data_IF_415881795873
#
_entry.id   IF_415881795873
#
_cell.length_a   1.000
_cell.length_b   1.000
_cell.length_c   1.000
_cell.angle_alpha   90.00
_cell.angle_beta   90.00
_cell.angle_gamma   90.00
#
_symmetry.space_group_name_H-M   'P 1'
#
loop_
_entity.id
_entity.type
_entity.pdbx_description
1 polymer ?
#
# COMPACT_ATOMS: atom_id res chain seq x y z
N UNK A 1 -12.01 2.41 -4.07
CA UNK A 1 -12.62 2.15 -5.34
C UNK A 1 -11.43 0.39 -6.26
N UNK A 2 -12.17 -0.06 -6.32
CA UNK A 2 -11.27 -1.47 -6.68
C UNK A 2 -11.05 -1.33 -8.07
N UNK A 3 -10.42 -0.53 -8.54
CA UNK A 3 -10.15 0.30 -10.05
C UNK A 3 -8.96 -0.12 -10.29
N UNK A 4 -8.26 -1.07 -11.31
CA UNK A 4 -6.53 -1.26 -11.27
C UNK A 4 -5.97 -0.11 -11.77
N UNK A 5 -4.57 0.16 -11.42
CA UNK A 5 -4.10 1.23 -12.50
C UNK A 5 -3.53 0.81 -14.19
N UNK A 6 -3.94 1.27 -14.51
CA UNK A 6 -3.60 1.15 -16.03
C UNK A 6 -2.53 2.46 -16.60
N UNK A 7 -2.24 3.40 -16.02
CA UNK A 7 -2.03 4.56 -16.57
C UNK A 7 -0.62 4.32 -15.79
N UNK A 8 -0.31 4.49 -15.00
CA UNK A 8 1.27 4.33 -13.95
C UNK A 8 1.26 2.99 -13.67
N UNK A 9 3.05 2.78 -13.63
CA UNK A 9 3.21 1.67 -13.24
C UNK A 9 3.04 1.16 -11.74
N UNK A 10 2.78 0.51 -11.37
CA UNK A 10 1.88 0.44 -9.81
C UNK A 10 3.68 -0.07 -8.80
N UNK A 11 5.06 0.25 -9.48
CA UNK A 11 6.27 0.07 -8.81
C UNK A 11 6.69 1.26 -8.92
N UNK A 12 6.56 1.99 -9.91
CA UNK A 12 7.85 3.49 -10.09
C UNK A 12 6.79 4.61 -10.50
N UNK A 13 5.79 4.35 -10.57
CA UNK A 13 4.83 5.68 -11.02
C UNK A 13 4.84 6.14 -12.07
N UNK A 14 5.80 6.05 -12.81
CA UNK A 14 6.20 6.43 -14.26
C UNK A 14 5.16 5.48 -15.52
N UNK A 15 5.35 6.64 -16.26
CA UNK A 15 3.67 6.52 -17.42
C UNK A 15 4.39 5.21 -18.26
N UNK A 16 3.19 4.19 -18.07
CA UNK A 16 3.54 2.99 -18.79
C UNK A 16 3.91 3.24 -20.25
N UNK A 17 4.99 2.89 -20.94
CA UNK A 17 5.23 2.54 -22.44
C UNK A 17 4.13 1.82 -23.08
N UNK A 18 4.12 1.45 -23.81
CA UNK A 18 3.14 1.33 -25.31
C UNK A 18 3.87 -0.35 -25.98
N UNK A 19 4.70 -1.11 -24.57
CA UNK A 19 5.22 -1.99 -25.00
C UNK A 19 4.76 -3.14 -24.60
N UNK A 20 5.07 -4.52 -24.36
CA UNK A 20 4.74 -5.57 -23.37
C UNK A 20 5.27 -5.09 -21.77
N UNK A 21 3.95 -5.19 -21.05
CA UNK A 21 4.16 -4.72 -20.16
C UNK A 21 3.55 -6.21 -19.22
N UNK A 22 3.79 -5.96 -17.82
CA UNK A 22 2.74 -7.10 -16.46
C UNK A 22 2.08 -6.79 -16.17
N UNK A 23 1.10 -7.25 -16.14
CA UNK A 23 -0.46 -7.46 -15.29
C UNK A 23 -0.16 -8.41 -14.16
N UNK A 24 -0.08 -7.30 -12.50
CA UNK A 24 -0.01 -8.08 -11.44
C UNK A 24 -1.21 -7.70 -10.56
N UNK A 25 -2.14 -8.17 -10.64
CA UNK A 25 -3.25 -8.76 -10.19
C UNK A 25 -3.36 -8.24 -8.48
N UNK A 26 -2.30 -8.85 -7.72
CA UNK A 26 -1.62 -8.99 -6.56
C UNK A 26 -1.65 -7.29 -6.37
N UNK A 27 -0.49 -6.89 -6.75
CA UNK A 27 -0.09 -5.17 -6.94
C UNK A 27 -1.31 -4.42 -7.11
N UNK A 28 -2.13 -4.95 -7.58
CA UNK A 28 -3.28 -3.88 -8.23
C UNK A 28 -3.17 -3.02 -9.68
N UNK A 29 -2.26 -3.33 -10.50
CA UNK A 29 -2.33 -2.81 -11.67
C UNK A 29 -1.08 -3.67 -12.73
N UNK A 30 -0.51 -2.74 -14.21
CA UNK A 30 0.74 -2.84 -14.41
C UNK A 30 1.92 -2.72 -14.04
N UNK A 31 2.90 -3.31 -14.38
CA UNK A 31 4.15 -3.09 -13.94
C UNK A 31 4.95 -3.08 -15.19
N UNK A 32 5.28 -1.55 -15.48
CA UNK A 32 6.49 -1.54 -16.84
C UNK A 32 7.74 -2.48 -17.02
N UNK A 33 8.06 -2.72 -18.22
CA UNK A 33 9.06 -3.08 -18.66
C UNK A 33 10.45 -3.28 -18.02
N UNK A 34 10.96 -1.72 -17.50
CA UNK A 34 12.05 -1.48 -16.62
C UNK A 34 11.93 -2.29 -15.42
N UNK A 35 10.34 -2.27 -14.27
CA UNK A 35 10.16 -3.01 -13.43
C UNK A 35 10.38 -3.80 -13.50
N UNK A 36 9.69 -5.08 -14.72
CA UNK A 36 9.54 -6.63 -14.48
C UNK A 36 11.15 -7.21 -14.05
N UNK A 37 12.27 -6.40 -14.52
CA UNK A 37 13.46 -6.96 -14.15
C UNK A 37 13.72 -7.71 -12.92
N UNK A 38 13.07 -6.92 -11.55
CA UNK A 38 12.72 -6.97 -10.54
C UNK A 38 12.80 -8.63 -10.27
N UNK A 39 13.34 -9.43 -9.41
CA UNK A 39 13.29 -11.10 -9.21
C UNK A 39 12.17 -11.44 -8.35
N UNK A 40 11.51 -10.60 -7.81
CA UNK A 40 9.97 -10.80 -7.11
C UNK A 40 8.94 -10.50 -7.56
N UNK A 41 8.79 -10.11 -8.95
CA UNK A 41 7.46 -9.07 -9.41
C UNK A 41 6.79 -11.03 -10.25
N UNK A 42 5.74 -11.24 -9.63
CA UNK A 42 4.82 -12.24 -9.61
C UNK A 42 3.90 -11.01 -10.48
N UNK A 43 3.46 -11.77 -11.72
CA UNK A 43 2.38 -11.44 -12.84
C UNK A 43 2.71 -12.10 -14.42
N UNK A 44 1.61 -11.50 -15.02
CA UNK A 44 1.75 -12.29 -16.49
C UNK A 44 2.05 -11.43 -17.34
N UNK A 45 2.33 -11.56 -18.26
CA UNK A 45 2.57 -10.42 -19.57
C UNK A 45 1.15 -10.27 -20.20
N UNK A 46 1.00 -8.86 -20.32
CA UNK A 46 -0.07 -7.94 -20.60
C UNK A 46 0.40 -7.46 -22.14
N UNK A 47 -0.34 -7.40 -22.60
CA UNK A 47 0.05 -7.23 -24.34
C UNK A 47 -0.61 -5.77 -24.49
N UNK A 48 -0.42 -5.04 -25.40
CA UNK A 48 -0.54 -3.70 -25.85
C UNK A 48 -1.73 -3.78 -25.97
N UNK A 49 -2.55 -4.52 -26.73
CA UNK A 49 -4.09 -4.34 -27.02
C UNK A 49 -4.37 -4.79 -25.69
N UNK A 50 -4.42 -5.28 -24.64
CA UNK A 50 -4.86 -5.77 -23.56
C UNK A 50 -5.01 -4.49 -23.12
N UNK A 51 -4.19 -3.88 -22.51
CA UNK A 51 -3.88 -2.92 -22.01
C UNK A 51 -4.63 -1.44 -22.40
N UNK A 52 -4.66 -1.67 -23.53
CA UNK A 52 -5.32 0.02 -24.57
C UNK A 52 -6.87 -0.52 -24.05
N UNK A 53 -7.55 -1.69 -24.50
CA UNK A 53 -8.55 -2.15 -24.28
C UNK A 53 -9.54 -2.02 -23.34
N UNK A 54 -8.70 -2.31 -21.62
CA UNK A 54 -8.53 -2.15 -20.38
C UNK A 54 -8.77 -0.67 -20.23
N UNK A 55 -8.02 -0.20 -20.12
CA UNK A 55 -8.22 1.90 -20.20
C UNK A 55 -9.19 1.58 -20.71
N UNK A 56 -9.48 1.64 -22.25
CA UNK A 56 -10.57 1.97 -22.67
C UNK A 56 -12.35 1.67 -22.20
N UNK A 57 -12.39 0.81 -21.37
CA UNK A 57 -13.10 -0.40 -20.85
C UNK A 57 -13.48 0.34 -19.37
N UNK A 58 -12.42 1.03 -18.59
CA UNK A 58 -12.48 1.55 -17.54
C UNK A 58 -13.29 3.20 -17.88
N UNK A 59 -13.00 3.86 -18.29
CA UNK A 59 -13.65 5.22 -18.91
C UNK A 59 -14.32 5.54 -20.09
N UNK A 60 -14.88 4.22 -20.45
CA UNK A 60 -16.18 3.95 -21.36
C UNK A 60 -17.27 4.06 -20.59
N UNK A 61 -18.72 4.71 -21.93
CA UNK A 61 -20.01 4.08 -21.04
C UNK A 61 -20.27 2.79 -21.90
N UNK A 62 -21.28 2.01 -21.43
CA UNK A 62 -21.67 0.67 -21.92
C UNK A 62 -21.92 0.64 -23.74
N UNK A 63 -22.48 1.71 -23.94
CA UNK A 63 -22.54 1.38 -25.56
C UNK A 63 -21.38 1.61 -26.19
N UNK A 64 -20.47 2.82 -25.35
CA UNK A 64 -18.86 2.77 -26.18
C UNK A 64 -18.62 1.39 -25.63
N UNK A 65 -18.02 1.23 -24.96
CA UNK A 65 -17.47 -0.36 -24.77
C UNK A 65 -17.59 -1.80 -25.37
N UNK A 66 -19.42 -1.45 -25.99
CA UNK A 66 -19.79 -2.57 -26.53
C UNK A 66 -19.43 -3.15 -27.81
N UNK A 67 -18.91 -1.48 -28.67
CA UNK A 67 -18.36 -1.06 -29.89
C UNK A 67 -16.86 -1.71 -29.88
N UNK A 68 -16.07 -1.94 -28.89
CA UNK A 68 -15.31 -2.27 -28.79
C UNK A 68 -14.36 -3.83 -29.73
N UNK A 69 -13.92 -3.75 -30.75
CA UNK A 69 -13.19 -4.95 -31.10
C UNK A 69 -12.89 -5.73 -30.74
N UNK A 70 -13.14 -6.79 -30.41
CA UNK A 70 -12.64 -7.95 -29.75
C UNK A 70 -12.44 -9.03 -30.27
N UNK A 71 -11.22 -10.05 -30.40
CA UNK A 71 -11.05 -11.25 -30.98
C UNK A 71 -10.55 -11.89 -30.33
N UNK A 72 -10.88 -13.55 -30.16
CA UNK A 72 -10.82 -14.43 -29.29
C UNK A 72 -9.77 -14.04 -28.43
N UNK A 73 -8.40 -14.14 -28.65
CA UNK A 73 -7.18 -14.54 -28.37
C UNK A 73 -7.49 -12.70 -27.33
N UNK A 74 -7.69 -12.00 -27.65
CA UNK A 74 -7.32 -10.50 -26.72
C UNK A 74 -8.85 -10.91 -25.92
N UNK A 75 -10.06 -11.05 -26.38
CA UNK A 75 -11.34 -11.95 -25.49
C UNK A 75 -10.43 -12.69 -24.34
N UNK A 76 -10.00 -13.66 -24.41
CA UNK A 76 -8.95 -14.69 -23.60
C UNK A 76 -8.14 -14.02 -22.52
N UNK A 77 -7.47 -13.21 -22.79
CA UNK A 77 -6.50 -12.35 -22.26
C UNK A 77 -6.88 -11.41 -20.97
N UNK A 78 -8.16 -10.76 -21.69
CA UNK A 78 -8.94 -9.73 -21.37
C UNK A 78 -9.42 -10.41 -19.87
N UNK A 79 -10.72 -11.58 -19.84
CA UNK A 79 -11.05 -12.25 -19.05
C UNK A 79 -10.02 -13.31 -18.00
N UNK A 80 -8.84 -13.93 -18.58
CA UNK A 80 -8.30 -14.08 -17.55
C UNK A 80 -7.04 -12.96 -16.72
N UNK A 81 -7.57 -11.85 -17.31
CA UNK A 81 -6.29 -10.79 -16.10
C UNK A 81 -7.49 -10.26 -15.50
N UNK A 82 -8.91 -10.35 -16.23
CA UNK A 82 -9.79 -9.36 -15.14
C UNK A 82 -10.32 -10.18 -14.08
N UNK A 83 -10.84 -12.05 -14.28
CA UNK A 83 -10.90 -12.75 -13.09
C UNK A 83 -9.96 -12.61 -12.24
N UNK A 84 -8.43 -12.99 -12.95
CA UNK A 84 -7.64 -12.86 -11.71
C UNK A 84 -7.72 -11.66 -10.49
N UNK A 85 -8.44 -10.62 -10.90
CA UNK A 85 -7.83 -9.64 -10.44
C UNK A 85 -9.37 -9.09 -9.35
N UNK A 86 -10.54 -9.83 -10.12
CA UNK A 86 -11.82 -9.96 -8.90
C UNK A 86 -11.43 -11.28 -8.11
N UNK A 87 -11.09 -11.82 -8.16
CA UNK A 87 -10.61 -13.11 -7.26
C UNK A 87 -9.85 -12.75 -6.06
N UNK A 88 -8.65 -11.62 -6.67
CA UNK A 88 -7.68 -10.83 -4.89
C UNK A 88 -8.61 -10.35 -4.64
N UNK A 89 -9.36 -9.31 -5.38
CA UNK A 89 -10.41 -8.03 -4.31
C UNK A 89 -11.24 -8.90 -3.82
N UNK A 90 -11.92 -9.88 -4.00
CA UNK A 90 -13.02 -9.84 -3.16
C UNK A 90 -13.01 -11.14 -2.30
N UNK A 91 -11.56 -11.96 -2.21
CA UNK A 91 -10.55 -12.24 -1.44
C UNK A 91 -10.32 -11.49 -0.29
N UNK A 92 -9.41 -10.57 -0.75
CA UNK A 92 -9.02 -9.63 0.49
C UNK A 92 -10.60 -8.95 0.82
N UNK A 93 -11.41 -8.61 0.57
CA UNK A 93 -12.61 -8.07 1.08
C UNK A 93 -12.99 -9.36 2.02
N UNK A 94 -12.89 -10.36 1.57
CA UNK A 94 -13.12 -11.26 2.92
C UNK A 94 -12.39 -11.36 3.79
N UNK A 95 -11.49 -11.47 4.11
CA UNK A 95 -9.93 -11.57 4.81
C UNK A 95 -10.06 -10.07 5.75
N UNK A 96 -10.61 -9.05 5.30
CA UNK A 96 -10.87 -8.22 5.85
C UNK A 96 -11.85 -8.30 6.73
N UNK A 97 -12.73 -8.48 6.22
CA UNK A 97 -13.88 -8.63 7.32
C UNK A 97 -14.07 -9.79 8.10
N UNK A 98 -13.64 -10.87 7.93
CA UNK A 98 -12.96 -11.94 9.37
C UNK A 98 -12.20 -11.23 10.50
N UNK A 99 -11.08 -10.36 9.73
CA UNK A 99 -9.89 -9.89 10.83
C UNK A 99 -10.91 -9.01 11.89
N UNK A 100 -11.97 -8.28 10.92
CA UNK A 100 -12.26 -6.93 12.16
C UNK A 100 -13.21 -7.81 13.20
N UNK A 101 -13.75 -9.02 12.45
CA UNK A 101 -14.98 -9.55 13.37
C UNK A 101 -14.19 -10.64 14.35
N UNK A 102 -12.92 -10.85 14.14
CA UNK A 102 -11.70 -11.83 15.01
C UNK A 102 -11.22 -10.66 16.20
N UNK A 103 -11.07 -9.40 15.62
CA UNK A 103 -10.68 -8.23 16.56
C UNK A 103 -12.15 -7.79 17.55
N UNK A 104 -13.45 -7.59 17.07
CA UNK A 104 -14.45 -7.78 17.81
C UNK A 104 -14.71 -8.29 19.51
N UNK A 105 -14.14 -9.41 19.29
CA UNK A 105 -14.31 -10.54 20.02
C UNK A 105 -12.97 -10.64 21.01
N UNK A 106 -11.94 -10.12 20.48
CA UNK A 106 -10.72 -9.98 21.63
C UNK A 106 -11.12 -9.68 22.77
N UNK A 107 -10.90 -10.14 24.40
CA UNK A 107 -11.05 -9.97 25.48
C UNK A 107 -10.38 -8.75 25.74
N UNK A 108 -10.90 -7.85 26.13
CA UNK A 108 -10.75 -6.78 26.09
C UNK A 108 -9.37 -6.56 27.38
N UNK A 109 -8.15 -5.99 27.23
CA UNK A 109 -6.74 -6.91 27.80
C UNK A 109 -7.06 -5.52 28.86
N UNK A 110 -8.01 -4.50 28.81
CA UNK A 110 -8.16 -3.55 30.02
C UNK A 110 -9.18 -3.57 30.82
N UNK A 111 -9.92 -4.40 30.79
CA UNK A 111 -11.04 -4.79 31.38
C UNK A 111 -10.51 -5.23 33.05
N UNK A 112 -9.21 -5.29 33.74
CA UNK A 112 -8.76 -5.54 34.78
C UNK A 112 -8.74 -3.85 35.33
N UNK A 113 -9.38 -3.45 36.04
CA UNK A 113 -9.40 -2.37 37.12
C UNK A 113 -7.89 -2.37 37.38
N UNK A 114 -6.89 -1.43 37.30
CA UNK A 114 -5.42 -1.39 37.95
C UNK A 114 -5.94 -0.68 39.12
N UNK A 115 -5.19 -1.45 40.23
CA UNK A 115 -5.77 -1.12 41.25
C UNK A 115 -5.18 -0.12 41.54
N UNK A 116 -5.69 0.95 41.89
CA UNK A 116 -5.66 2.52 41.93
C UNK A 116 -4.54 2.70 42.91
N UNK A 117 -3.24 3.38 42.26
CA UNK A 117 -2.37 3.55 43.70
C UNK A 117 -3.04 4.65 44.57
N UNK A 118 -3.11 4.52 45.27
CA UNK A 118 -3.71 5.55 46.67
C UNK A 118 -2.42 6.41 46.89
N UNK A 119 -2.28 7.65 45.71
CA UNK A 119 -1.19 8.65 45.81
C UNK A 119 -1.98 9.23 47.47
N UNK A 120 -0.36 9.21 48.34
CA UNK A 120 -0.73 10.17 49.38
C UNK A 120 -0.39 11.55 49.00
N UNK A 121 -1.25 12.58 49.61
CA UNK A 121 -1.08 13.77 49.41
C UNK A 121 0.17 14.49 49.55
N UNK A 122 0.45 15.61 49.41
CA UNK A 122 1.63 16.42 49.54
C UNK A 122 1.72 16.85 50.90
N UNK A 123 3.26 16.30 51.59
CA UNK A 123 3.73 16.59 52.85
C UNK A 123 5.25 17.17 51.74
N UNK A 124 4.79 18.91 52.50
CA UNK A 124 6.47 20.10 52.85
C UNK A 124 7.77 19.00 52.79
N UNK A 125 8.55 19.47 52.83
CA UNK A 125 9.80 20.97 52.82
C UNK A 125 10.69 20.54 52.60
N UNK A 126 11.44 22.04 51.63
CA UNK A 126 12.90 22.81 51.99
C UNK A 126 14.14 21.69 51.71
N UNK A 127 15.36 22.22 51.10
CA UNK A 127 16.02 23.42 50.75
C UNK A 127 17.19 23.82 49.96
N UNK A 128 17.89 24.37 49.81
CA UNK A 128 19.02 24.79 48.55
C UNK A 128 19.97 25.56 49.57
N UNK A 129 21.29 25.83 49.54
CA UNK A 129 21.80 25.79 47.94
C UNK A 129 23.51 25.52 47.52
N UNK A 130 23.76 24.91 46.21
CA UNK A 130 24.95 25.84 45.35
C UNK A 130 26.46 26.50 45.66
N UNK A 131 27.05 26.96 44.83
CA UNK A 131 27.25 26.63 43.54
C UNK A 131 28.73 26.20 42.82
N UNK A 132 29.03 26.62 41.58
CA UNK A 132 30.29 26.92 40.56
C UNK A 132 30.42 26.22 39.56
N UNK A 133 30.11 27.24 38.48
CA UNK A 133 30.40 27.22 36.61
C UNK A 133 31.95 27.34 36.49
N UNK A 134 32.35 27.30 35.11
CA UNK A 134 31.38 27.28 34.02
C UNK A 134 32.58 26.84 33.09
N UNK A 135 32.65 26.91 31.59
CA UNK A 135 33.13 26.68 30.68
C UNK A 135 32.45 26.17 29.05
N UNK A 136 32.57 27.02 27.81
CA UNK A 136 31.75 27.61 26.43
C UNK A 136 32.81 25.72 25.92
N UNK A 137 32.35 25.51 24.62
CA UNK A 137 32.59 25.97 22.90
C UNK A 137 31.91 24.91 22.36
N UNK A 138 31.40 25.89 21.69
CA UNK A 138 30.99 25.11 20.18
C UNK A 138 31.54 24.19 19.34
N UNK A 139 31.03 23.42 18.45
CA UNK A 139 31.40 22.20 17.22
C UNK A 139 30.01 22.01 16.45
N UNK A 140 30.26 23.07 15.16
CA UNK A 140 29.66 22.15 13.71
C UNK A 140 30.39 21.04 13.77
N UNK A 141 29.07 20.06 12.81
CA UNK A 141 29.41 19.60 11.55
C UNK A 141 27.89 18.93 11.11
N UNK A 142 27.77 18.70 9.81
CA UNK A 142 26.64 18.29 9.32
C UNK A 142 26.55 16.64 8.52
N UNK A 143 25.78 16.10 7.60
CA UNK A 143 24.77 15.29 8.01
C UNK A 143 25.32 13.83 7.90
N UNK A 144 24.60 13.17 8.15
CA UNK A 144 24.38 11.40 8.31
C UNK A 144 23.36 11.18 7.53
N UNK A 145 23.43 10.87 6.38
CA UNK A 145 22.90 10.19 5.39
C UNK A 145 22.27 8.58 6.05
N UNK A 146 20.95 8.18 6.42
CA UNK A 146 20.56 6.95 6.52
C UNK A 146 19.17 6.96 6.42
N UNK A 147 18.73 6.84 5.28
CA UNK A 147 16.97 6.83 4.80
C UNK A 147 17.15 5.30 4.41
N UNK A 148 16.27 4.87 6.16
CA UNK A 148 15.79 3.87 6.56
C UNK A 148 14.49 3.44 6.08
N UNK A 149 13.81 2.62 5.41
CA UNK A 149 12.40 2.44 4.92
C UNK A 149 11.96 2.51 5.81
N UNK A 150 10.85 3.55 5.36
CA UNK A 150 9.39 3.46 6.55
C UNK A 150 8.24 3.25 5.80
N UNK A 151 8.52 1.56 6.36
CA UNK A 151 6.54 1.06 6.10
C UNK A 151 5.75 2.01 6.58
N UNK A 152 5.01 2.73 5.89
CA UNK A 152 4.04 3.21 6.63
C UNK A 152 2.46 2.70 5.99
N UNK A 153 1.56 2.01 7.33
CA UNK A 153 0.23 1.57 7.34
C UNK A 153 -0.83 1.99 6.28
#
# INVERSE_FOLDING_TARGET
GFRPELGRCVQCEGVLPETENVWSPLAGGVICAGCRRAPDQVGVPLSVRALKSMRFLLVSDFLSAARLRIDDALATELERSLRGFLHVVIDRDVQAARLIDQIRHLPNPGGKALPRLSNPGPGSTSSTPAPGGPAARSGKALPRLKGVCRWSQ
#
